data_IF_362035771050
#
_entry.id   IF_362035771050
#
_cell.length_a   1.000
_cell.length_b   1.000
_cell.length_c   1.000
_cell.angle_alpha   90.00
_cell.angle_beta   90.00
_cell.angle_gamma   90.00
#
_symmetry.space_group_name_H-M   'P 1'
#
loop_
_entity.id
_entity.type
_entity.pdbx_description
1 polymer ?
#
# COMPACT_ATOMS: atom_id res chain seq x y z
N UNK A 1 -16.39 -7.87 1.71
CA UNK A 1 -15.41 -8.05 0.60
C UNK A 1 -15.70 -6.51 0.06
N UNK A 2 -14.82 -6.06 -0.53
CA UNK A 2 -14.81 -4.16 -0.74
C UNK A 2 -14.89 -5.04 -3.19
N UNK A 3 -15.68 -4.03 -3.40
CA UNK A 3 -16.33 -4.25 -4.96
C UNK A 3 -14.72 -3.61 -5.41
N UNK A 4 -13.91 -4.63 -6.29
CA UNK A 4 -12.66 -4.53 -6.72
C UNK A 4 -12.61 -2.89 -7.65
N UNK A 5 -13.70 -2.10 -8.02
CA UNK A 5 -14.15 -0.96 -9.22
C UNK A 5 -13.79 0.17 -7.93
N UNK A 6 -14.37 -0.20 -6.50
CA UNK A 6 -14.36 0.86 -5.39
C UNK A 6 -12.79 0.78 -5.10
N UNK A 7 -12.35 -0.06 -5.01
CA UNK A 7 -11.01 -0.27 -3.90
C UNK A 7 -9.97 0.84 -3.88
N UNK A 8 -9.53 1.75 -5.31
CA UNK A 8 -9.10 2.78 -5.70
C UNK A 8 -9.55 3.95 -4.89
N UNK A 9 -11.01 3.96 -5.39
CA UNK A 9 -11.43 5.61 -4.87
C UNK A 9 -11.66 5.59 -3.22
N UNK A 10 -11.79 4.25 -2.47
CA UNK A 10 -11.58 4.25 -0.75
C UNK A 10 -10.28 4.50 -0.65
N UNK A 11 -9.01 3.79 -1.25
CA UNK A 11 -8.19 4.10 -0.95
C UNK A 11 -7.25 5.36 -0.75
N UNK A 12 -7.73 6.17 -2.38
CA UNK A 12 -7.59 8.02 -2.68
C UNK A 12 -8.39 8.45 -1.50
N UNK A 13 -9.74 7.92 -0.61
CA UNK A 13 -10.31 8.87 0.03
C UNK A 13 -9.63 8.87 1.45
N UNK A 14 -9.04 7.98 2.00
CA UNK A 14 -8.23 7.61 3.04
C UNK A 14 -6.41 7.81 3.38
N UNK A 15 -5.97 9.05 2.13
CA UNK A 15 -4.58 9.44 1.72
C UNK A 15 -5.09 10.85 2.88
N UNK A 16 -3.73 11.26 3.25
CA UNK A 16 -3.87 12.06 3.72
C UNK A 16 -2.41 13.05 3.62
N UNK A 17 -2.43 14.01 3.96
CA UNK A 17 -0.51 14.88 4.01
C UNK A 17 -0.13 14.40 2.54
N UNK A 18 1.55 14.22 3.03
CA UNK A 18 2.07 14.13 1.79
C UNK A 18 1.37 12.94 0.46
N UNK A 19 0.63 12.02 1.04
CA UNK A 19 0.28 10.93 0.31
C UNK A 19 -0.78 11.82 -0.40
N UNK A 20 -1.71 11.99 0.00
CA UNK A 20 -2.81 12.90 -0.70
C UNK A 20 -2.38 14.02 -1.80
N UNK A 21 -1.43 14.64 -1.65
CA UNK A 21 -0.34 15.57 -1.89
C UNK A 21 -0.41 15.12 -3.31
N UNK A 22 0.32 14.10 -2.89
CA UNK A 22 1.22 13.35 -4.43
C UNK A 22 -0.03 12.36 -5.48
N UNK A 23 -0.70 12.48 -4.81
CA UNK A 23 -1.99 11.90 -5.74
C UNK A 23 -3.14 12.72 -6.27
N UNK A 24 -3.45 13.90 -5.50
CA UNK A 24 -3.50 14.82 -6.52
C UNK A 24 -3.05 15.45 -7.28
N UNK A 25 -1.80 15.76 -7.47
CA UNK A 25 -0.48 15.59 -8.64
C UNK A 25 -0.26 14.75 -9.34
N UNK A 26 -0.76 14.20 -9.37
CA UNK A 26 -1.17 12.64 -9.64
C UNK A 26 -2.41 12.21 -11.02
N UNK A 27 -3.29 13.04 -10.35
CA UNK A 27 -4.74 12.99 -11.07
C UNK A 27 -4.86 14.32 -11.97
N UNK A 28 -3.94 15.20 -11.88
CA UNK A 28 -3.37 16.64 -12.62
C UNK A 28 -3.07 15.83 -13.82
N UNK A 29 -1.58 15.19 -13.61
CA UNK A 29 -1.07 14.90 -14.67
C UNK A 29 -1.86 14.14 -15.89
N UNK A 30 -2.32 13.20 -14.82
CA UNK A 30 -3.17 11.71 -16.23
C UNK A 30 -4.47 12.31 -16.37
N UNK A 31 -4.98 13.19 -15.59
CA UNK A 31 -6.84 13.79 -15.77
C UNK A 31 -7.42 12.35 -15.25
N UNK A 32 -8.32 12.97 -14.57
CA UNK A 32 -9.37 12.60 -13.69
C UNK A 32 -9.86 11.01 -14.07
N UNK A 33 -10.14 10.80 -15.36
CA UNK A 33 -11.23 9.58 -15.96
C UNK A 33 -9.99 8.52 -16.32
N UNK A 34 -8.64 8.68 -16.46
CA UNK A 34 -7.46 7.61 -16.81
C UNK A 34 -6.82 7.48 -15.22
N UNK A 35 -7.01 8.65 -14.30
CA UNK A 35 -6.84 8.45 -12.90
C UNK A 35 -7.96 7.48 -11.69
N UNK A 36 -9.33 7.67 -12.74
CA UNK A 36 -9.99 6.91 -11.77
C UNK A 36 -9.75 5.07 -12.83
N UNK A 37 -9.59 5.10 -13.94
CA UNK A 37 -9.68 3.78 -14.57
C UNK A 37 -8.14 3.02 -13.82
N UNK A 38 -7.32 3.52 -13.04
CA UNK A 38 -6.26 3.11 -12.47
C UNK A 38 -6.61 1.78 -11.75
N UNK A 39 -6.52 0.60 -11.97
CA UNK A 39 -6.39 -0.54 -11.42
C UNK A 39 -6.15 -0.79 -9.86
N UNK A 40 -6.41 -1.31 -8.75
CA UNK A 40 -6.21 -1.62 -7.26
C UNK A 40 -4.58 -2.27 -7.76
N UNK A 41 -3.86 -3.23 -8.20
CA UNK A 41 -2.88 -3.63 -8.80
C UNK A 41 -1.98 -2.50 -8.78
N UNK A 42 -2.17 -1.88 -9.71
CA UNK A 42 -1.01 -0.57 -10.23
C UNK A 42 -1.06 0.47 -9.12
N UNK A 43 -2.38 0.99 -8.73
CA UNK A 43 -2.17 1.98 -7.30
C UNK A 43 -1.37 1.32 -6.97
N UNK A 44 -1.32 0.12 -5.49
CA UNK A 44 -0.36 -0.65 -4.95
C UNK A 44 1.00 -0.19 -5.06
N UNK A 45 1.24 -0.59 -6.68
CA UNK A 45 2.63 -0.12 -7.01
C UNK A 45 3.43 1.21 -7.21
N UNK A 46 2.62 2.10 -7.11
CA UNK A 46 3.00 3.21 -7.32
C UNK A 46 2.58 3.81 -5.85
N UNK A 47 2.32 3.81 -5.00
CA UNK A 47 1.60 4.01 -4.04
C UNK A 47 3.72 3.42 -3.17
N UNK A 48 3.41 2.02 -3.34
CA UNK A 48 5.12 1.17 -2.95
C UNK A 48 5.93 2.17 -3.18
N UNK A 49 6.11 1.92 -4.70
CA UNK A 49 7.54 3.01 -5.27
C UNK A 49 7.83 4.40 -4.71
N UNK A 50 6.50 5.05 -4.13
CA UNK A 50 6.19 6.59 -3.59
C UNK A 50 6.87 6.40 -2.30
N UNK A 51 6.43 5.92 -1.39
CA UNK A 51 6.12 5.62 -0.23
C UNK A 51 7.01 4.71 0.35
N UNK A 52 7.01 3.55 -0.20
CA UNK A 52 7.97 2.72 0.75
C UNK A 52 9.33 2.12 0.18
N UNK A 53 10.42 2.68 0.88
CA UNK A 53 11.83 2.66 0.10
C UNK A 53 12.20 0.66 0.40
N UNK A 54 12.92 0.17 -0.34
CA UNK A 54 13.61 -0.93 -0.16
C UNK A 54 13.77 -1.62 1.07
N UNK A 55 14.93 -0.51 1.71
CA UNK A 55 15.17 -0.46 3.10
C UNK A 55 13.95 -0.70 4.03
N UNK A 56 12.79 -0.33 4.09
CA UNK A 56 11.56 0.07 5.10
C UNK A 56 11.04 -1.22 4.65
N UNK A 57 10.75 -1.76 3.29
CA UNK A 57 9.94 -3.26 2.63
C UNK A 57 10.81 -4.29 3.89
N UNK A 58 11.94 -4.61 3.49
CA UNK A 58 13.41 -5.41 3.53
C UNK A 58 13.25 -5.46 5.19
N UNK A 59 12.73 -4.03 6.17
CA UNK A 59 13.28 -3.98 7.75
C UNK A 59 11.59 -4.50 7.95
N UNK A 60 10.60 -4.62 7.27
CA UNK A 60 9.21 -4.67 7.54
C UNK A 60 9.11 -6.64 6.94
N UNK A 61 9.51 -6.96 6.25
CA UNK A 61 9.67 -8.20 6.27
C UNK A 61 10.41 -9.34 6.98
N UNK A 62 11.73 -8.47 7.42
CA UNK A 62 12.96 -9.45 8.80
C UNK A 62 11.55 -9.08 9.86
N UNK A 63 11.37 -8.08 10.10
CA UNK A 63 10.22 -7.95 11.93
C UNK A 63 9.66 -9.04 11.24
N UNK A 64 8.62 -9.09 10.23
CA UNK A 64 7.75 -10.06 10.69
C UNK A 64 8.02 -11.64 10.39
N UNK A 65 9.09 -11.95 10.07
CA UNK A 65 9.49 -12.87 10.10
C UNK A 65 10.49 -13.51 11.49
N UNK A 66 10.73 -12.32 12.66
CA UNK A 66 11.16 -12.79 13.48
C UNK A 66 10.08 -12.87 14.39
N UNK A 67 8.81 -12.34 14.30
CA UNK A 67 7.79 -12.70 14.85
C UNK A 67 7.13 -13.87 14.80
N UNK A 68 7.02 -14.42 13.47
CA UNK A 68 6.66 -15.72 13.22
C UNK A 68 7.81 -16.77 13.67
N UNK A 69 9.00 -16.88 13.82
CA UNK A 69 9.46 -17.61 14.70
C UNK A 69 9.31 -17.41 15.76
N UNK A 70 9.30 -16.51 16.50
CA UNK A 70 8.47 -16.59 18.27
C UNK A 70 8.05 -17.18 18.36
N UNK A 71 6.50 -16.74 17.45
CA UNK A 71 5.56 -17.87 17.70
C UNK A 71 5.46 -19.24 17.52
N UNK A 72 6.19 -19.51 16.71
CA UNK A 72 6.66 -20.86 16.26
C UNK A 72 7.49 -21.63 17.69
N UNK A 73 8.32 -20.74 18.34
CA UNK A 73 8.93 -21.20 19.67
C UNK A 73 8.13 -21.40 20.42
N UNK A 74 7.03 -20.59 20.76
CA UNK A 74 5.89 -20.51 21.63
C UNK A 74 5.56 -22.16 21.74
N UNK A 75 5.02 -21.97 20.50
CA UNK A 75 4.14 -23.09 20.55
C UNK A 75 4.68 -24.46 20.52
N UNK A 76 5.89 -24.59 20.40
CA UNK A 76 6.80 -25.61 20.49
C UNK A 76 7.23 -26.41 22.31
N UNK A 77 6.73 -24.88 23.13
CA UNK A 77 7.08 -25.22 24.50
C UNK A 77 5.98 -25.45 25.46
N UNK A 78 4.71 -25.62 24.66
CA UNK A 78 3.10 -25.82 25.10
C UNK A 78 2.77 -27.26 24.95
#
# INVERSE_FOLDING_TARGET
ECAKDKKVKFAAATLQGPALTWYNFKVAILGLDVAKQIGWTEMKKLMTAKFCSAKELQRMENKLWNLKVKEYNMVAYT
#
